data_IF_615396775785
#
_entry.id   IF_615396775785
#
_cell.length_a   1.000
_cell.length_b   1.000
_cell.length_c   1.000
_cell.angle_alpha   90.00
_cell.angle_beta   90.00
_cell.angle_gamma   90.00
#
_symmetry.space_group_name_H-M   'P 1'
#
loop_
_entity.id
_entity.type
_entity.pdbx_description
1 polymer ?
#
# COMPACT_ATOMS: atom_id res chain seq x y z
N UNK A 1 -11.01 10.18 15.46
CA UNK A 1 -9.91 9.91 14.94
C UNK A 1 -9.97 9.23 13.32
N UNK A 2 -9.81 9.79 11.89
CA UNK A 2 -10.17 8.60 11.00
C UNK A 2 -9.55 7.48 11.21
N UNK A 3 -9.48 6.23 10.56
CA UNK A 3 -9.08 5.07 10.74
C UNK A 3 -9.02 4.67 9.26
N UNK A 4 -7.64 4.22 8.68
CA UNK A 4 -7.25 3.99 7.89
C UNK A 4 -8.07 2.81 7.87
N UNK A 5 -8.84 2.76 6.19
CA UNK A 5 -10.05 1.79 5.94
C UNK A 5 -9.34 0.79 4.70
N UNK A 6 -9.55 -0.32 4.56
CA UNK A 6 -9.18 -1.70 3.82
C UNK A 6 -8.89 -1.12 2.43
N UNK A 7 -10.16 -0.33 1.96
CA UNK A 7 -10.33 0.31 0.60
C UNK A 7 -8.99 1.17 0.38
N UNK A 8 -9.14 2.20 1.25
CA UNK A 8 -7.66 2.98 0.78
C UNK A 8 -6.19 2.48 0.98
N UNK A 9 -6.18 1.60 2.13
CA UNK A 9 -5.09 1.02 2.03
C UNK A 9 -5.06 0.23 1.06
N UNK A 10 -5.54 -0.90 -0.14
CA UNK A 10 -5.41 -1.78 -1.20
C UNK A 10 -5.43 -0.51 -2.05
N UNK A 11 -5.90 0.80 -2.29
CA UNK A 11 -5.95 2.11 -3.40
C UNK A 11 -4.16 2.00 -3.46
N UNK A 12 -3.68 2.16 -2.15
CA UNK A 12 -2.42 2.56 -1.75
C UNK A 12 -1.49 1.35 -2.46
N UNK A 13 -1.74 0.50 -2.11
CA UNK A 13 -1.15 -0.92 -2.69
C UNK A 13 -0.67 -0.88 -3.98
N UNK A 14 -1.84 -1.21 -4.40
CA UNK A 14 -2.17 -1.16 -6.09
C UNK A 14 -1.76 -0.08 -6.88
N UNK A 15 -1.58 1.35 -6.62
CA UNK A 15 -0.93 2.03 -7.54
C UNK A 15 0.53 1.96 -6.78
N UNK A 16 1.21 1.51 -5.87
CA UNK A 16 2.53 1.67 -5.60
C UNK A 16 3.28 0.76 -6.82
N UNK A 17 2.34 -0.94 -6.67
CA UNK A 17 2.79 -1.64 -7.21
C UNK A 17 2.09 -1.32 -8.78
N UNK A 18 1.50 -0.72 -9.35
CA UNK A 18 1.62 -0.02 -10.86
C UNK A 18 2.77 1.09 -10.78
N UNK A 19 2.82 1.68 -10.41
CA UNK A 19 3.85 2.54 -10.60
C UNK A 19 4.92 2.08 -10.89
N UNK A 20 5.35 0.80 -9.79
CA UNK A 20 6.79 0.50 -9.68
C UNK A 20 7.21 -0.87 -10.95
N UNK A 21 5.80 -1.53 -11.75
CA UNK A 21 5.59 -1.91 -12.90
C UNK A 21 6.17 -0.96 -14.02
N UNK A 22 5.69 0.36 -14.53
CA UNK A 22 5.88 1.41 -15.04
C UNK A 22 7.20 1.86 -15.37
N UNK A 23 7.89 1.85 -13.94
CA UNK A 23 9.58 2.39 -13.60
C UNK A 23 10.49 0.87 -13.92
N UNK A 24 10.19 -0.26 -14.45
CA UNK A 24 10.54 -1.01 -14.44
C UNK A 24 11.44 -1.59 -13.48
N UNK A 25 10.78 -1.50 -11.83
CA UNK A 25 11.07 -1.37 -10.56
C UNK A 25 11.86 -3.27 -10.37
N UNK A 26 12.56 -3.25 -9.77
CA UNK A 26 12.42 -4.95 -9.14
C UNK A 26 11.24 -5.61 -8.83
N UNK A 27 11.03 -6.42 -8.71
CA UNK A 27 9.84 -7.24 -8.11
C UNK A 27 9.73 -6.48 -6.03
N UNK A 28 8.10 -5.98 -6.14
CA UNK A 28 8.14 -5.09 -4.99
C UNK A 28 6.98 -5.97 -4.46
N UNK A 29 6.98 -5.56 -3.06
CA UNK A 29 6.36 -6.02 -1.92
C UNK A 29 5.73 -4.62 -1.18
N UNK A 30 4.69 -4.23 -0.84
CA UNK A 30 3.79 -2.93 -0.36
C UNK A 30 3.19 -3.18 0.97
N UNK A 31 3.47 -3.29 1.81
CA UNK A 31 3.15 -2.59 3.37
C UNK A 31 2.38 -1.68 3.58
N UNK A 32 1.00 -1.49 3.86
CA UNK A 32 0.67 -0.39 4.37
C UNK A 32 0.08 -0.17 5.49
N UNK A 33 0.75 0.61 6.61
CA UNK A 33 0.14 0.37 8.15
C UNK A 33 -0.35 2.02 8.23
N UNK A 34 -1.54 1.92 9.39
CA UNK A 34 -1.76 3.24 9.99
C UNK A 34 -1.16 3.74 10.99
N UNK A 35 -0.96 5.08 11.37
CA UNK A 35 -0.33 5.53 12.21
C UNK A 35 0.29 4.93 13.92
N UNK A 36 -0.84 3.86 14.06
CA UNK A 36 -0.93 3.19 15.20
C UNK A 36 0.45 1.89 14.52
N UNK A 37 0.81 2.15 13.48
CA UNK A 37 1.95 0.59 12.92
C UNK A 37 1.11 -0.57 12.59
N UNK A 38 -0.32 -0.18 12.63
CA UNK A 38 -1.09 -1.46 12.24
C UNK A 38 -0.76 -2.37 11.13
N UNK A 39 -0.66 -3.64 10.37
CA UNK A 39 -0.68 -3.65 9.26
C UNK A 39 -2.34 -3.81 8.86
N UNK A 40 -2.17 -2.74 7.65
CA UNK A 40 -3.94 -2.96 7.30
C UNK A 40 -3.70 -3.60 5.74
N UNK A 41 -2.86 -3.85 4.82
CA UNK A 41 -2.51 -4.53 3.55
C UNK A 41 -1.67 -4.98 3.30
N UNK A 42 -1.13 -5.98 2.39
CA UNK A 42 0.26 -6.36 1.79
C UNK A 42 0.44 -6.77 0.80
#
# INVERSE_FOLDING_TARGET
>A
MSHLNLQTANAIGNRALAVGREIKAAPLTVAVLDAGGHLISL
#
